data_IF_685454444881
#
_entry.id   IF_685454444881
#
_cell.length_a   1.000
_cell.length_b   1.000
_cell.length_c   1.000
_cell.angle_alpha   90.00
_cell.angle_beta   90.00
_cell.angle_gamma   90.00
#
_symmetry.space_group_name_H-M   'P 1'
#
loop_
_entity.id
_entity.type
_entity.pdbx_description
1 polymer ?
#
# COMPACT_ATOMS: atom_id res chain seq x y z
N UNK A 1 14.42 -5.43 75.99
CA UNK A 1 13.40 -5.42 74.59
C UNK A 1 12.61 -6.46 73.75
N UNK A 2 11.77 -6.56 74.18
CA UNK A 2 10.57 -7.90 73.57
C UNK A 2 9.44 -7.38 72.60
N UNK A 3 9.52 -7.80 71.90
CA UNK A 3 7.62 -8.26 70.92
C UNK A 3 7.05 -6.89 70.81
N UNK A 4 6.82 -6.95 69.42
CA UNK A 4 5.63 -6.65 68.58
C UNK A 4 4.83 -7.16 67.72
N UNK A 5 4.03 -7.68 67.55
CA UNK A 5 3.42 -8.62 66.69
C UNK A 5 1.81 -7.99 66.73
N UNK A 6 1.50 -8.98 65.34
CA UNK A 6 0.65 -8.01 64.85
C UNK A 6 0.52 -6.90 63.72
N UNK A 7 -0.25 -6.99 62.34
CA UNK A 7 -1.20 -7.34 61.53
C UNK A 7 -2.16 -7.00 60.60
N UNK A 8 -1.40 -6.63 59.00
CA UNK A 8 -2.64 -5.84 58.84
C UNK A 8 -1.74 -5.94 57.41
N UNK A 9 -2.64 -6.31 56.26
CA UNK A 9 -3.60 -6.45 55.48
C UNK A 9 -3.64 -5.39 55.01
N UNK A 10 -2.93 -5.60 53.24
CA UNK A 10 -2.93 -4.68 52.15
C UNK A 10 -2.76 -5.73 50.82
N UNK A 11 -3.80 -6.11 50.58
CA UNK A 11 -4.50 -6.21 49.27
C UNK A 11 -3.12 -6.55 48.08
N UNK A 12 -3.60 -8.34 47.89
CA UNK A 12 -3.11 -8.98 46.64
C UNK A 12 -4.01 -8.12 45.92
N UNK A 13 -3.55 -7.23 45.00
CA UNK A 13 -4.14 -7.20 43.15
C UNK A 13 -3.02 -7.69 42.18
N UNK A 14 -3.73 -9.00 42.20
CA UNK A 14 -3.87 -9.94 41.20
C UNK A 14 -3.79 -9.14 39.85
N UNK A 15 -2.61 -8.57 38.92
CA UNK A 15 -3.01 -8.20 37.70
C UNK A 15 -2.79 -9.29 36.98
N UNK A 16 -3.85 -10.11 36.54
CA UNK A 16 -4.20 -11.56 35.60
C UNK A 16 -4.47 -10.35 34.08
N UNK A 17 -3.19 -10.68 32.95
CA UNK A 17 -3.73 -11.14 32.00
C UNK A 17 -3.59 -10.51 30.82
N UNK A 18 -2.30 -9.32 31.33
CA UNK A 18 -1.95 -8.84 29.89
C UNK A 18 -1.29 -9.87 29.10
N UNK A 19 -2.48 -9.93 28.36
CA UNK A 19 -1.60 -11.11 26.85
C UNK A 19 -1.38 -10.18 25.67
N UNK A 20 0.16 -10.21 26.02
CA UNK A 20 1.22 -9.85 25.09
C UNK A 20 0.52 -10.68 24.20
N UNK A 21 -0.07 -9.26 23.14
CA UNK A 21 -0.14 -10.16 21.40
C UNK A 21 0.96 -10.57 21.11
N UNK A 22 1.45 -11.84 20.48
CA UNK A 22 2.65 -12.44 19.87
C UNK A 22 2.52 -11.18 18.84
N UNK A 23 3.90 -10.53 19.15
CA UNK A 23 4.47 -9.53 17.89
C UNK A 23 4.88 -10.45 16.77
N UNK A 24 3.91 -10.19 15.95
CA UNK A 24 3.60 -10.78 14.32
C UNK A 24 5.15 -10.49 13.88
N UNK A 25 6.04 -11.23 13.69
CA UNK A 25 7.29 -10.49 13.61
C UNK A 25 7.25 -10.38 12.19
N UNK A 26 7.88 -9.24 11.45
CA UNK A 26 7.78 -8.72 10.58
C UNK A 26 8.40 -9.77 9.44
N UNK A 27 7.35 -10.26 8.22
CA UNK A 27 7.81 -11.42 7.17
C UNK A 27 9.04 -10.81 6.33
N UNK A 28 10.31 -11.86 6.31
CA UNK A 28 11.12 -11.26 5.94
C UNK A 28 11.32 -10.76 4.43
N UNK A 29 11.47 -9.37 4.52
CA UNK A 29 10.92 -8.75 3.09
C UNK A 29 12.88 -8.69 2.58
N UNK A 30 12.53 -9.76 1.66
CA UNK A 30 13.99 -9.70 0.79
C UNK A 30 13.98 -8.44 -0.21
N UNK A 31 15.04 -7.96 -0.16
CA UNK A 31 14.99 -6.64 -0.91
C UNK A 31 15.16 -6.90 -2.53
N UNK A 32 14.24 -6.28 -3.35
CA UNK A 32 14.06 -6.40 -5.00
C UNK A 32 15.40 -6.25 -5.31
N UNK A 33 15.63 -7.42 -6.58
CA UNK A 33 16.81 -7.24 -6.99
C UNK A 33 17.14 -6.22 -7.87
N UNK A 34 18.18 -5.92 -8.32
CA UNK A 34 18.84 -4.57 -8.34
C UNK A 34 17.77 -4.19 -10.03
N UNK A 35 17.74 -5.23 -10.87
CA UNK A 35 17.56 -4.97 -12.09
C UNK A 35 16.02 -4.54 -11.80
N UNK A 36 15.06 -4.62 -11.11
CA UNK A 36 13.55 -4.73 -10.71
C UNK A 36 13.21 -3.36 -10.35
N UNK A 37 14.55 -2.89 -9.51
CA UNK A 37 14.47 -1.49 -9.12
C UNK A 37 15.08 -0.81 -10.06
N UNK A 38 15.70 -0.95 -10.83
CA UNK A 38 15.91 -0.14 -12.24
C UNK A 38 14.85 0.10 -13.20
N UNK A 39 14.36 -0.94 -13.63
CA UNK A 39 13.20 -1.30 -14.29
C UNK A 39 11.91 -0.29 -14.07
N UNK A 40 11.77 -0.30 -12.40
CA UNK A 40 10.44 0.12 -12.32
C UNK A 40 10.81 1.32 -11.97
N UNK A 41 12.44 2.22 -11.69
CA UNK A 41 12.99 3.54 -11.90
C UNK A 41 12.05 4.45 -12.58
N UNK A 42 12.99 3.09 -14.11
CA UNK A 42 12.88 4.00 -15.87
C UNK A 42 11.99 3.92 -15.88
N UNK A 43 10.32 3.22 -15.76
CA UNK A 43 9.43 3.16 -16.28
C UNK A 43 8.41 4.46 -14.96
N UNK A 44 9.09 4.42 -14.30
CA UNK A 44 8.58 5.55 -13.42
C UNK A 44 9.14 7.29 -13.81
N UNK A 45 10.47 7.03 -14.37
CA UNK A 45 10.76 8.22 -14.87
C UNK A 45 9.98 8.89 -16.21
N UNK A 46 9.74 7.77 -17.21
CA UNK A 46 9.40 8.12 -18.28
C UNK A 46 7.68 8.29 -17.98
N UNK A 47 6.91 8.07 -17.44
CA UNK A 47 5.56 8.54 -17.00
C UNK A 47 5.84 10.16 -16.37
N UNK A 48 6.86 9.97 -15.43
CA UNK A 48 6.97 11.46 -14.58
C UNK A 48 7.39 12.54 -16.23
N UNK A 49 8.15 12.35 -17.00
CA UNK A 49 8.27 12.93 -17.87
C UNK A 49 7.22 13.31 -19.24
N UNK A 50 6.50 12.11 -19.25
CA UNK A 50 5.40 12.28 -20.23
C UNK A 50 4.21 13.25 -19.75
N UNK A 51 3.87 12.99 -17.65
CA UNK A 51 3.22 14.06 -17.29
C UNK A 51 3.86 15.63 -17.72
N UNK A 52 5.17 15.63 -17.23
CA UNK A 52 5.41 17.34 -17.44
C UNK A 52 4.95 17.86 -18.64
N UNK A 53 5.79 16.61 -20.02
CA UNK A 53 5.09 17.24 -20.97
C UNK A 53 3.62 17.75 -20.98
N UNK A 54 2.52 17.10 -20.46
CA UNK A 54 1.24 17.24 -20.67
C UNK A 54 1.02 18.90 -19.77
N UNK A 55 1.59 19.13 -19.04
CA UNK A 55 1.35 19.86 -17.99
C UNK A 55 1.82 21.08 -18.25
N UNK A 56 2.82 21.08 -19.22
CA UNK A 56 3.53 22.12 -19.74
C UNK A 56 2.67 22.88 -21.31
N UNK A 57 1.91 21.98 -20.94
CA UNK A 57 1.27 22.38 -22.19
C UNK A 57 0.20 24.16 -22.59
N UNK A 58 0.37 24.61 -23.88
CA UNK A 58 -0.22 26.16 -24.10
C UNK A 58 -1.70 25.82 -23.33
N UNK A 59 -2.34 26.65 -22.61
CA UNK A 59 -3.42 26.42 -22.30
C UNK A 59 -4.14 25.99 -20.77
N UNK A 60 -3.28 25.09 -20.45
CA UNK A 60 -3.24 23.58 -19.53
C UNK A 60 -3.79 24.47 -17.94
N UNK A 61 -4.86 24.34 -17.60
CA UNK A 61 -4.93 25.11 -16.42
C UNK A 61 -4.66 24.57 -15.38
N UNK A 62 -4.56 24.29 -13.71
CA UNK A 62 -3.87 23.89 -12.77
C UNK A 62 -5.33 22.70 -12.52
N UNK A 63 -6.49 22.86 -12.22
CA UNK A 63 -7.49 22.30 -12.28
C UNK A 63 -7.26 20.65 -13.18
N UNK A 64 -6.94 20.91 -14.74
CA UNK A 64 -7.21 20.11 -15.37
C UNK A 64 -5.51 18.97 -14.96
N UNK A 65 -4.47 19.50 -14.50
CA UNK A 65 -3.20 19.59 -14.02
C UNK A 65 -3.21 18.26 -13.03
N UNK A 66 -4.08 19.15 -11.86
CA UNK A 66 -4.67 18.39 -10.65
C UNK A 66 -5.11 17.20 -11.14
N UNK A 67 -6.34 16.82 -11.55
CA UNK A 67 -6.99 15.94 -12.17
C UNK A 67 -6.51 14.75 -13.33
N UNK A 68 -5.59 15.19 -13.66
CA UNK A 68 -4.15 14.03 -13.96
C UNK A 68 -3.03 13.84 -13.85
N UNK A 69 -3.32 14.77 -12.69
CA UNK A 69 -2.43 14.23 -11.42
C UNK A 69 -2.88 13.37 -10.53
N UNK A 70 -4.39 12.81 -10.57
CA UNK A 70 -4.90 12.37 -9.31
C UNK A 70 -5.42 10.86 -10.62
N UNK A 71 -5.23 10.85 -11.53
CA UNK A 71 -5.39 10.06 -12.40
C UNK A 71 -3.85 8.64 -12.90
N UNK A 72 -3.33 10.10 -13.01
CA UNK A 72 -1.72 9.22 -12.60
C UNK A 72 -1.17 8.40 -11.41
N UNK A 73 -1.51 9.14 -10.40
CA UNK A 73 -1.65 7.96 -8.80
C UNK A 73 -2.48 7.20 -9.03
N UNK A 74 -3.96 6.97 -9.86
CA UNK A 74 -4.72 6.28 -9.81
C UNK A 74 -4.54 5.12 -10.58
N UNK A 75 -3.45 4.86 -11.58
CA UNK A 75 -3.19 4.28 -12.80
C UNK A 75 -1.53 3.67 -12.21
N UNK A 76 -1.12 4.08 -11.27
CA UNK A 76 0.14 3.81 -10.60
C UNK A 76 -0.12 2.35 -9.60
N UNK A 77 -1.50 3.18 -8.85
CA UNK A 77 -2.03 2.19 -8.08
C UNK A 77 -2.59 1.14 -8.50
N UNK A 78 -3.11 1.14 -9.76
CA UNK A 78 -4.29 0.04 -10.19
C UNK A 78 -2.84 -1.29 -11.09
N UNK A 79 -1.51 -0.46 -11.73
CA UNK A 79 -1.11 -1.47 -11.68
C UNK A 79 0.28 -2.11 -10.98
N UNK A 80 0.57 -1.54 -9.55
CA UNK A 80 0.94 -2.19 -8.62
C UNK A 80 -0.27 -3.20 -8.19
N UNK A 81 -1.17 -3.38 -8.14
CA UNK A 81 -2.40 -4.31 -7.91
C UNK A 81 -2.44 -5.06 -8.79
N UNK A 82 -2.83 -4.69 -10.26
CA UNK A 82 -2.36 -5.91 -10.58
C UNK A 82 -1.29 -6.80 -10.69
N UNK A 83 -0.07 -6.34 -10.37
CA UNK A 83 1.01 -6.99 -10.62
C UNK A 83 0.78 -7.99 -9.12
N UNK A 84 0.60 -7.51 -8.21
CA UNK A 84 0.36 -8.39 -7.58
C UNK A 84 -0.56 -9.06 -7.03
N UNK A 85 -2.05 -8.93 -7.59
CA UNK A 85 -3.40 -9.77 -7.64
C UNK A 85 -3.20 -11.05 -8.59
N UNK A 86 -2.21 -10.22 -10.00
CA UNK A 86 -1.72 -11.47 -10.90
C UNK A 86 -0.92 -12.57 -10.79
N UNK A 87 -0.53 -12.60 -9.37
CA UNK A 87 0.09 -14.03 -8.90
C UNK A 87 -0.59 -14.60 -8.67
N UNK A 88 -2.22 -14.80 -8.48
CA UNK A 88 -3.00 -15.65 -8.24
C UNK A 88 -4.08 -15.61 -8.94
N UNK A 89 -4.27 -17.47 -10.24
CA UNK A 89 -5.13 -17.73 -10.96
C UNK A 89 -6.24 -16.26 -11.20
N UNK A 90 -7.11 -16.69 -10.01
CA UNK A 90 -8.25 -16.38 -10.14
C UNK A 90 -8.53 -14.28 -10.11
N UNK A 91 -7.60 -13.71 -9.61
CA UNK A 91 -7.21 -12.46 -9.56
C UNK A 91 -6.91 -12.09 -10.88
N UNK A 92 -6.28 -12.95 -12.15
CA UNK A 92 -6.02 -12.66 -13.63
C UNK A 92 -6.80 -13.19 -14.21
N UNK A 93 -8.03 -13.99 -13.60
CA UNK A 93 -9.69 -13.67 -14.25
C UNK A 93 -9.75 -12.57 -13.81
N UNK A 94 -10.14 -12.10 -12.76
CA UNK A 94 -11.07 -10.76 -12.45
C UNK A 94 -10.50 -9.90 -13.15
N UNK A 95 -9.09 -10.01 -12.91
CA UNK A 95 -8.43 -8.60 -14.25
C UNK A 95 -8.99 -8.40 -15.29
N UNK A 96 -8.51 -10.02 -16.31
CA UNK A 96 -9.16 -9.84 -17.54
C UNK A 96 -11.11 -9.52 -18.05
N UNK A 97 -11.06 -9.76 -16.63
CA UNK A 97 -12.45 -9.98 -17.05
C UNK A 97 -13.34 -7.82 -16.89
N UNK A 98 -12.51 -7.79 -15.95
CA UNK A 98 -12.33 -6.09 -15.53
C UNK A 98 -11.86 -5.25 -16.95
N UNK A 99 -11.23 -5.77 -17.70
CA UNK A 99 -10.72 -5.36 -19.04
C UNK A 99 -11.58 -5.17 -19.66
N UNK A 100 -11.69 -6.19 -20.19
CA UNK A 100 -12.94 -7.16 -21.29
C UNK A 100 -14.12 -5.85 -21.16
N UNK A 101 -14.87 -5.79 -19.57
CA UNK A 101 -16.10 -4.93 -19.69
C UNK A 101 -15.29 -3.30 -19.69
N UNK A 102 -14.26 -2.85 -19.36
CA UNK A 102 -13.69 -1.20 -20.05
C UNK A 102 -13.49 -1.48 -21.16
N UNK A 103 -13.64 -2.84 -22.17
CA UNK A 103 -12.72 -2.38 -23.97
C UNK A 103 -14.34 -2.57 -24.70
N UNK A 104 -15.44 -3.20 -23.47
CA UNK A 104 -17.07 -3.00 -24.08
C UNK A 104 -17.88 -1.69 -23.85
N UNK A 105 -17.39 -1.08 -23.06
CA UNK A 105 -18.05 0.45 -22.85
C UNK A 105 -17.12 1.48 -24.02
N UNK A 106 -16.60 0.93 -24.25
CA UNK A 106 -15.68 2.02 -25.17
C UNK A 106 -15.94 1.97 -26.65
N UNK A 107 -16.37 1.11 -26.82
CA UNK A 107 -16.67 0.73 -28.74
C UNK A 107 -18.26 1.59 -28.26
N UNK A 108 -18.15 2.59 -29.10
CA UNK A 108 -19.53 3.22 -29.21
C UNK A 108 -20.38 2.88 -29.95
#
# INVERSE_FOLDING_TARGET
MMADFLGGGGGQQSWSGHTRRPSVRPKRVHPPPHYAKEAVGARTRDRLRAFGRRIEGPGVTAEESMCWWDELKRDSVRETLLTTAGRTPRARIRAAIADCKSQRAAVP
#
